data_IF_712442933466
#
_entry.id   IF_712442933466
#
_cell.length_a   1.000
_cell.length_b   1.000
_cell.length_c   1.000
_cell.angle_alpha   90.00
_cell.angle_beta   90.00
_cell.angle_gamma   90.00
#
_symmetry.space_group_name_H-M   'P 1'
#
loop_
_entity.id
_entity.type
_entity.pdbx_description
1 polymer ?
#
# COMPACT_ATOMS: atom_id res chain seq x y z
N UNK A 1 -29.85 16.91 -1.43
CA UNK A 1 -29.71 15.06 -1.35
C UNK A 1 -28.34 15.06 -2.14
N UNK A 2 -27.12 15.68 -1.53
CA UNK A 2 -25.39 15.41 -2.25
C UNK A 2 -25.36 13.69 -2.20
N UNK A 3 -25.49 13.06 -3.03
CA UNK A 3 -24.73 11.39 -3.46
C UNK A 3 -23.47 11.71 -3.45
N UNK A 4 -22.79 11.46 -2.16
CA UNK A 4 -21.31 11.43 -2.17
C UNK A 4 -21.28 10.09 -3.18
N UNK A 5 -20.44 9.93 -4.27
CA UNK A 5 -20.15 8.97 -4.90
C UNK A 5 -19.42 7.62 -3.54
N UNK A 6 -19.82 6.60 -3.08
CA UNK A 6 -19.09 5.42 -2.59
C UNK A 6 -17.74 5.13 -3.72
N UNK A 7 -16.65 6.02 -2.65
CA UNK A 7 -15.23 5.90 -3.25
C UNK A 7 -14.82 4.23 -3.50
N UNK A 8 -15.63 3.12 -2.70
CA UNK A 8 -15.44 1.99 -2.75
C UNK A 8 -15.49 1.89 -4.37
N UNK A 9 -16.55 1.84 -4.86
CA UNK A 9 -16.64 1.52 -6.31
C UNK A 9 -16.10 1.58 -7.51
N UNK A 10 -15.36 2.42 -6.84
CA UNK A 10 -14.26 3.13 -8.26
C UNK A 10 -12.52 2.31 -8.31
N UNK A 11 -12.63 1.45 -7.09
CA UNK A 11 -11.28 1.55 -6.94
C UNK A 11 -11.13 0.13 -7.75
N UNK A 12 -10.20 0.18 -9.15
CA UNK A 12 -9.66 -1.13 -9.87
C UNK A 12 -8.70 -1.47 -8.85
N UNK A 13 -8.91 -3.65 -9.14
CA UNK A 13 -7.95 -4.21 -7.95
C UNK A 13 -6.63 -3.69 -7.82
N UNK A 14 -6.30 -3.39 -6.36
CA UNK A 14 -4.83 -2.98 -6.22
C UNK A 14 -4.12 -3.65 -7.11
N UNK A 15 -2.71 -4.22 -6.80
CA UNK A 15 -1.72 -4.99 -7.73
C UNK A 15 -1.23 -4.91 -6.76
N UNK A 16 -1.32 -5.88 -5.76
CA UNK A 16 -0.79 -6.82 -4.04
C UNK A 16 0.64 -7.73 -4.93
N UNK A 17 1.66 -7.59 -5.10
CA UNK A 17 2.67 -8.37 -5.68
C UNK A 17 3.07 -9.63 -4.82
N UNK A 18 3.17 -10.56 -5.58
CA UNK A 18 3.19 -12.31 -5.28
C UNK A 18 3.95 -12.39 -3.98
N UNK A 19 5.01 -11.52 -3.66
CA UNK A 19 5.58 -11.92 -2.30
C UNK A 19 5.25 -11.74 -1.08
N UNK A 20 3.84 -10.70 -1.08
CA UNK A 20 3.00 -10.30 0.08
C UNK A 20 1.69 -10.99 0.32
N UNK A 21 1.09 -11.75 -0.90
CA UNK A 21 0.45 -12.24 -0.81
C UNK A 21 0.81 -13.69 -0.22
N UNK A 22 1.63 -14.38 -0.86
CA UNK A 22 2.75 -15.51 -0.37
C UNK A 22 2.70 -15.18 1.54
N UNK A 23 3.44 -14.07 2.00
CA UNK A 23 3.62 -13.43 3.18
C UNK A 23 2.38 -13.23 3.86
N UNK A 24 1.27 -12.89 3.29
CA UNK A 24 -0.08 -12.76 4.01
C UNK A 24 -0.58 -14.34 4.12
N UNK A 25 -0.01 -15.34 3.40
CA UNK A 25 -1.09 -17.03 3.26
C UNK A 25 0.19 -17.31 4.48
N UNK A 26 0.98 -17.42 4.13
CA UNK A 26 2.29 -17.83 5.26
C UNK A 26 1.30 -17.57 7.10
N UNK A 27 0.78 -16.66 7.27
CA UNK A 27 0.73 -15.96 8.66
C UNK A 27 -0.74 -16.44 8.51
N UNK A 28 -1.44 -17.02 8.04
CA UNK A 28 -3.06 -17.24 7.98
C UNK A 28 -3.81 -16.02 8.04
N UNK A 29 -3.58 -15.18 7.73
CA UNK A 29 -3.73 -13.66 6.96
C UNK A 29 -4.25 -13.46 5.62
N UNK A 30 -5.04 -12.44 5.92
CA UNK A 30 -5.89 -11.73 4.20
C UNK A 30 -5.83 -10.26 4.64
N UNK A 31 -5.08 -10.09 3.54
CA UNK A 31 -5.34 -8.07 3.30
C UNK A 31 -6.57 -7.89 3.84
N UNK A 32 -6.99 -6.58 4.40
CA UNK A 32 -7.99 -5.83 5.47
C UNK A 32 -8.46 -4.91 4.12
N UNK A 33 -10.03 -4.78 3.45
CA UNK A 33 -10.51 -3.94 2.37
C UNK A 33 -9.68 -2.96 2.53
N UNK A 34 -9.86 -1.85 3.83
CA UNK A 34 -9.08 -0.53 3.50
C UNK A 34 -7.62 -0.45 3.57
N UNK A 35 -6.97 -2.00 3.47
CA UNK A 35 -5.28 -1.94 3.29
C UNK A 35 -5.30 -2.24 1.78
N UNK A 36 -5.99 -2.93 1.03
CA UNK A 36 -6.28 -3.02 -0.37
C UNK A 36 -7.09 -1.77 -1.26
N UNK A 37 -7.97 -0.73 -0.66
CA UNK A 37 -8.04 0.42 -0.69
C UNK A 37 -7.51 1.57 -0.79
N UNK A 38 -6.45 1.53 0.40
CA UNK A 38 -5.33 2.72 0.45
C UNK A 38 -4.11 2.28 -0.87
N UNK A 39 -4.29 0.58 -0.94
CA UNK A 39 -2.81 0.52 -1.85
C UNK A 39 -3.80 1.21 -3.35
N UNK A 40 -4.62 1.02 -3.80
CA UNK A 40 -5.38 1.21 -5.17
C UNK A 40 -5.23 2.61 -4.77
N UNK A 41 -5.42 3.81 -4.63
CA UNK A 41 -5.59 5.16 -4.01
C UNK A 41 -4.08 5.30 -4.49
N UNK A 42 -3.35 5.04 -3.56
CA UNK A 42 -1.76 5.54 -3.27
C UNK A 42 -0.97 4.96 -4.89
N UNK A 43 -1.91 3.63 -5.50
CA UNK A 43 -0.84 3.07 -6.89
C UNK A 43 -1.51 3.94 -7.99
N UNK A 44 -2.48 4.98 -7.67
CA UNK A 44 -3.26 6.33 -8.43
C UNK A 44 -2.02 7.25 -8.20
N UNK A 45 -1.45 7.51 -7.33
CA UNK A 45 -0.45 8.52 -7.34
C UNK A 45 -1.20 9.32 -6.21
N UNK A 46 -2.22 9.36 -5.36
CA UNK A 46 -3.37 9.99 -4.69
C UNK A 46 -2.66 9.99 -2.88
N UNK A 47 -3.07 11.26 -2.78
CA UNK A 47 -2.81 11.22 -0.88
C UNK A 47 -3.98 10.34 -0.26
N UNK A 48 -3.65 10.03 0.98
CA UNK A 48 -4.47 9.22 1.77
C UNK A 48 -4.49 9.76 3.36
N UNK A 49 -5.70 10.31 3.86
CA UNK A 49 -6.13 10.24 5.25
C UNK A 49 -6.80 8.75 5.28
N UNK A 50 -5.72 8.16 6.34
CA UNK A 50 -6.40 6.71 6.96
C UNK A 50 -6.97 6.63 8.39
N UNK A 51 -7.93 6.78 8.30
CA UNK A 51 -9.05 6.67 9.81
C UNK A 51 -9.35 5.36 10.45
N UNK A 52 -8.88 4.70 11.25
CA UNK A 52 -9.61 3.70 11.34
C UNK A 52 -8.70 3.49 13.05
N UNK A 53 -9.63 2.78 13.82
CA UNK A 53 -9.65 1.91 14.79
C UNK A 53 -8.17 1.53 15.47
N UNK A 54 -7.67 1.34 17.14
CA UNK A 54 -6.45 1.01 17.46
C UNK A 54 -7.07 -0.69 16.78
N UNK A 55 -5.56 -1.21 16.55
CA UNK A 55 -5.44 -2.51 15.99
C UNK A 55 -6.21 -3.00 14.97
N UNK A 56 -6.70 -2.19 13.81
CA UNK A 56 -7.44 -2.40 12.68
C UNK A 56 -6.21 -2.35 11.77
N UNK A 57 -5.14 -2.59 11.85
CA UNK A 57 -3.81 -2.93 10.87
C UNK A 57 -3.61 -1.49 10.32
N UNK A 58 -3.46 -0.37 10.60
CA UNK A 58 -3.39 0.89 10.24
C UNK A 58 -1.88 1.17 9.69
N UNK A 59 -1.12 0.08 10.66
CA UNK A 59 0.63 0.18 10.36
C UNK A 59 0.53 -0.46 8.83
N UNK A 60 0.39 -1.81 8.86
CA UNK A 60 0.79 -2.11 7.27
C UNK A 60 0.28 -1.93 6.66
N UNK A 61 -1.49 -1.08 6.93
CA UNK A 61 -2.05 -0.30 5.60
C UNK A 61 -1.15 1.01 5.26
N UNK A 62 -0.71 1.19 5.99
CA UNK A 62 0.56 3.21 5.67
C UNK A 62 1.61 2.58 4.93
N UNK A 63 1.86 1.30 5.24
CA UNK A 63 3.37 0.86 4.61
C UNK A 63 3.32 0.06 3.46
N UNK A 64 2.44 -0.52 3.43
CA UNK A 64 1.68 -1.33 1.85
C UNK A 64 2.30 -0.48 0.94
N UNK A 65 2.05 0.18 0.42
CA UNK A 65 2.24 0.75 -1.30
C UNK A 65 3.80 1.63 -1.13
N UNK A 66 4.52 1.58 -0.22
CA UNK A 66 5.93 2.12 0.12
C UNK A 66 6.56 0.37 -0.22
N UNK A 67 5.80 -0.48 0.73
CA UNK A 67 6.58 -1.84 0.49
C UNK A 67 6.48 -2.42 -1.03
N UNK A 68 5.16 -2.44 -1.81
CA UNK A 68 4.74 -2.68 -2.50
C UNK A 68 5.37 -2.14 -3.77
N UNK A 69 5.60 -0.92 -3.59
CA UNK A 69 6.85 0.08 -4.71
C UNK A 69 8.08 -0.65 -4.87
N UNK A 70 9.01 -0.65 -3.48
CA UNK A 70 10.05 -1.59 -3.58
C UNK A 70 10.13 -2.82 -4.11
N UNK A 71 9.06 -3.26 -3.89
CA UNK A 71 9.34 -4.61 -4.41
C UNK A 71 9.01 -4.45 -5.94
N UNK A 72 8.21 -3.72 -6.62
CA UNK A 72 8.78 -3.62 -8.14
C UNK A 72 9.70 -2.93 -8.45
N UNK A 73 10.60 -2.70 -7.93
CA UNK A 73 12.10 -1.94 -8.28
C UNK A 73 12.86 -2.79 -8.85
N UNK A 74 13.19 -2.65 -10.14
CA UNK A 74 14.25 -3.44 -10.74
C UNK A 74 15.72 -3.66 -10.33
N UNK A 75 16.41 -4.52 -9.74
CA UNK A 75 17.61 -4.74 -9.34
C UNK A 75 18.62 -3.34 -9.58
N UNK A 76 19.75 -2.95 -8.93
CA UNK A 76 20.83 -2.28 -9.30
C UNK A 76 21.67 -3.00 -10.57
N UNK A 77 21.96 -2.01 -11.30
CA UNK A 77 23.10 -2.49 -12.56
C UNK A 77 24.39 -2.48 -12.05
N UNK A 78 25.34 -2.84 -12.61
CA UNK A 78 26.34 -2.53 -12.56
C UNK A 78 26.89 -1.52 -13.10
N UNK A 79 27.69 -0.28 -12.56
CA UNK A 79 28.23 1.24 -12.88
C UNK A 79 27.06 1.83 -11.94
N UNK A 80 25.50 1.69 -11.99
CA UNK A 80 24.39 2.46 -11.64
C UNK A 80 24.18 2.96 -10.27
N UNK A 81 24.27 4.34 -10.46
CA UNK A 81 24.26 5.15 -9.01
C UNK A 81 23.37 4.79 -7.88
N UNK A 82 24.08 5.22 -6.99
CA UNK A 82 23.38 4.50 -5.35
C UNK A 82 21.51 4.99 -5.38
N UNK A 83 20.50 4.80 -5.62
CA UNK A 83 19.29 5.27 -5.63
C UNK A 83 19.28 6.17 -4.07
N UNK A 84 18.67 6.82 -3.81
CA UNK A 84 17.93 8.05 -2.88
C UNK A 84 17.19 7.42 -1.71
N UNK A 85 16.98 8.07 -0.73
CA UNK A 85 15.38 7.62 -0.04
C UNK A 85 14.13 7.75 -0.56
N UNK A 86 13.68 5.86 -0.44
CA UNK A 86 12.13 5.95 -0.54
C UNK A 86 11.13 6.70 0.02
N UNK A 87 11.30 5.85 0.96
CA UNK A 87 10.00 6.37 2.40
C UNK A 87 10.77 6.96 3.37
N UNK A 88 9.96 8.08 3.91
CA UNK A 88 10.17 8.84 5.28
C UNK A 88 8.96 8.27 5.96
N UNK A 89 8.98 7.69 6.90
CA UNK A 89 7.98 6.96 7.91
C UNK A 89 8.72 8.45 9.36
N UNK A 90 7.53 9.15 10.13
CA UNK A 90 7.71 10.15 10.64
C UNK A 90 6.50 9.39 12.04
N UNK A 91 7.51 9.57 13.27
CA UNK A 91 5.98 9.08 14.66
C UNK A 91 6.61 10.14 15.31
N UNK A 92 5.95 10.67 16.56
CA UNK A 92 5.98 11.86 17.11
C UNK A 92 6.90 11.35 18.46
#
# INVERSE_FOLDING_TARGET
>A
MTEQPRLAEQNAAAHLPEPFLKWFAQKGWSARAHQIELLATAQAGQSVLLIAPTGAGKTLAGFLPSLTELAGRPGRRPGQARRGIHTLYISP
#
